data_IF_102798420327
#
_entry.id   IF_102798420327
#
_cell.length_a   1.000
_cell.length_b   1.000
_cell.length_c   1.000
_cell.angle_alpha   90.00
_cell.angle_beta   90.00
_cell.angle_gamma   90.00
#
_symmetry.space_group_name_H-M   'P 1'
#
loop_
_entity.id
_entity.type
_entity.pdbx_description
1 polymer ?
#
# COMPACT_ATOMS: atom_id res chain seq x y z
N UNK A 1 9.62 -27.29 18.61
CA UNK A 1 10.23 -26.10 19.96
C UNK A 1 10.35 -25.10 19.65
N UNK A 2 8.75 -23.75 19.90
CA UNK A 2 9.48 -22.41 18.96
C UNK A 2 10.46 -21.52 19.59
N UNK A 3 11.54 -21.21 18.93
CA UNK A 3 12.55 -20.22 19.28
C UNK A 3 11.89 -19.72 20.58
N UNK A 4 11.68 -19.29 21.17
CA UNK A 4 12.05 -17.77 22.30
C UNK A 4 12.24 -16.77 21.59
N UNK A 5 11.17 -16.20 21.21
CA UNK A 5 11.53 -14.54 20.68
C UNK A 5 12.18 -13.72 21.65
N UNK A 6 13.22 -13.67 20.94
CA UNK A 6 13.82 -12.11 22.11
C UNK A 6 12.93 -11.27 23.21
N UNK A 7 13.47 -11.46 24.18
CA UNK A 7 12.35 -10.32 25.12
C UNK A 7 11.98 -8.88 24.06
N UNK A 8 12.90 -8.20 23.40
CA UNK A 8 12.73 -7.48 22.68
C UNK A 8 11.76 -7.27 21.46
N UNK A 9 11.45 -8.32 21.06
CA UNK A 9 10.86 -9.08 19.20
C UNK A 9 8.80 -8.51 19.45
N UNK A 10 8.92 -8.53 20.42
CA UNK A 10 7.22 -7.69 20.59
C UNK A 10 7.71 -6.19 20.34
N UNK A 11 8.71 -6.22 21.26
CA UNK A 11 8.20 -4.49 21.42
C UNK A 11 8.55 -3.93 20.24
N UNK A 12 9.62 -4.16 19.54
CA UNK A 12 10.74 -4.03 18.18
C UNK A 12 9.52 -4.25 17.05
N UNK A 13 8.71 -5.35 16.75
CA UNK A 13 7.53 -5.47 15.94
C UNK A 13 6.88 -4.42 16.34
N UNK A 14 6.31 -3.51 17.35
CA UNK A 14 5.40 -2.67 17.23
C UNK A 14 5.65 -1.59 17.06
N UNK A 15 7.15 -1.10 16.65
CA UNK A 15 7.44 0.12 17.28
C UNK A 15 7.88 -0.10 14.90
N UNK A 16 8.00 -0.80 14.93
CA UNK A 16 8.50 -0.96 13.04
C UNK A 16 6.61 -0.70 12.56
N UNK A 17 5.73 -1.45 13.08
CA UNK A 17 4.62 -0.82 12.71
C UNK A 17 3.72 0.37 13.18
N UNK A 18 4.62 1.28 14.27
CA UNK A 18 3.95 3.03 13.98
C UNK A 18 5.10 3.65 13.28
N UNK A 19 6.12 3.08 13.25
CA UNK A 19 6.99 3.83 12.04
C UNK A 19 6.42 3.54 10.50
N UNK A 20 6.05 2.70 10.35
CA UNK A 20 5.51 2.07 9.12
C UNK A 20 4.25 3.18 8.80
N UNK A 21 3.34 3.06 10.12
CA UNK A 21 1.84 3.99 9.38
C UNK A 21 2.20 5.82 9.82
N UNK A 22 3.46 5.88 10.55
CA UNK A 22 3.53 7.18 10.30
C UNK A 22 4.55 7.94 8.94
N UNK A 23 5.10 7.11 8.61
CA UNK A 23 5.49 6.90 7.29
C UNK A 23 4.18 7.08 6.07
N UNK A 24 3.44 6.23 5.98
CA UNK A 24 2.47 5.90 5.35
C UNK A 24 1.35 7.20 5.57
N UNK A 25 1.16 7.82 6.81
CA UNK A 25 0.69 9.24 6.67
C UNK A 25 1.03 10.41 6.81
N UNK A 26 2.16 10.19 6.75
CA UNK A 26 3.24 11.33 6.30
C UNK A 26 2.95 11.38 3.90
N UNK A 27 3.23 10.17 3.93
CA UNK A 27 2.92 10.24 2.49
C UNK A 27 2.11 10.29 1.97
N UNK A 28 0.59 10.37 2.80
CA UNK A 28 -0.53 10.75 2.27
C UNK A 28 -0.60 11.79 2.52
N UNK A 29 -0.23 13.01 3.81
CA UNK A 29 -0.41 14.23 3.65
C UNK A 29 0.53 15.31 2.51
N UNK A 30 1.77 14.68 1.94
CA UNK A 30 2.57 15.00 1.38
C UNK A 30 1.59 15.43 -0.55
N UNK A 31 0.67 14.12 -0.27
CA UNK A 31 0.15 14.26 -1.26
C UNK A 31 -1.37 15.15 -1.59
N UNK A 32 -1.49 15.91 -0.69
CA UNK A 32 -2.47 17.01 -0.66
C UNK A 32 -1.97 18.48 -1.75
N UNK A 33 -0.41 18.25 -2.13
CA UNK A 33 -0.25 19.30 -3.52
C UNK A 33 -0.29 18.29 -5.04
N UNK A 34 -0.49 17.21 -4.79
CA UNK A 34 -0.37 16.83 -6.19
C UNK A 34 -2.37 16.44 -7.06
N UNK A 35 -2.64 16.81 -8.13
CA UNK A 35 -3.41 17.25 -9.03
C UNK A 35 -4.35 16.00 -8.65
N UNK A 36 -3.99 14.68 -8.56
CA UNK A 36 -4.80 13.45 -7.75
C UNK A 36 -4.84 13.08 -6.63
N UNK A 37 -4.76 13.87 -5.64
CA UNK A 37 -4.47 14.03 -4.21
C UNK A 37 -5.40 13.12 -3.43
N UNK A 38 -6.69 12.84 -4.19
CA UNK A 38 -8.18 12.40 -3.61
C UNK A 38 -7.95 10.52 -3.48
N UNK A 39 -7.33 10.24 -4.77
CA UNK A 39 -6.56 8.89 -5.24
C UNK A 39 -5.59 8.37 -4.17
N UNK A 40 -4.51 9.55 -4.37
CA UNK A 40 -3.58 8.81 -3.33
C UNK A 40 -3.23 9.33 -2.07
N UNK A 41 -3.95 10.03 -1.33
CA UNK A 41 -4.62 9.86 -0.17
C UNK A 41 -5.19 8.79 0.43
N UNK A 42 -6.16 8.61 -0.66
CA UNK A 42 -6.60 7.41 0.85
C UNK A 42 -6.35 5.56 0.25
N UNK A 43 -5.08 5.27 -0.85
CA UNK A 43 -4.76 4.76 -1.12
C UNK A 43 -2.95 4.58 -0.16
N UNK A 44 -2.74 5.64 0.72
CA UNK A 44 -1.69 5.80 1.75
C UNK A 44 -2.33 5.92 2.92
N UNK A 45 -3.98 6.06 3.16
CA UNK A 45 -4.44 6.47 4.88
C UNK A 45 -4.90 4.66 5.11
N UNK A 46 -5.19 4.23 4.17
CA UNK A 46 -5.80 2.52 4.49
C UNK A 46 -4.44 1.85 4.86
N UNK A 47 -3.44 1.73 4.67
CA UNK A 47 -2.35 1.11 4.81
C UNK A 47 -1.59 1.96 6.08
N UNK A 48 -1.68 3.05 6.09
CA UNK A 48 -1.46 3.74 7.55
C UNK A 48 -2.65 3.26 8.92
N UNK A 49 -3.89 3.26 8.60
CA UNK A 49 -4.79 3.23 9.51
C UNK A 49 -4.14 1.64 10.09
N UNK A 50 -4.26 0.40 9.31
CA UNK A 50 -3.85 -1.15 8.99
C UNK A 50 -2.93 -1.08 9.81
N UNK A 51 -1.69 -0.47 9.56
CA UNK A 51 -0.11 -0.87 10.35
C UNK A 51 -0.70 -0.49 11.95
N UNK A 52 -0.88 1.19 11.82
CA UNK A 52 -1.18 1.54 13.06
C UNK A 52 -2.36 0.85 13.90
N UNK A 53 -2.99 0.22 13.57
CA UNK A 53 -4.44 -0.58 14.58
C UNK A 53 -3.94 -2.10 14.92
N UNK A 54 -2.50 -3.08 13.81
CA UNK A 54 -1.43 -3.90 14.32
C UNK A 54 -0.55 -3.56 15.32
N UNK A 55 -0.09 -2.53 15.28
CA UNK A 55 0.84 -2.04 16.45
C UNK A 55 0.43 -1.62 17.49
N UNK A 56 -0.81 -0.88 17.55
CA UNK A 56 -1.97 -0.98 19.00
C UNK A 56 -2.48 -2.49 19.54
N UNK A 57 -2.66 -2.50 18.85
CA UNK A 57 -3.26 -4.02 19.22
C UNK A 57 -3.04 -5.72 18.36
N UNK A 58 -2.53 -6.35 18.40
CA UNK A 58 -2.05 -7.47 17.81
C UNK A 58 -2.47 -8.37 17.75
N UNK A 59 -3.73 -8.77 18.81
CA UNK A 59 -5.10 -9.55 18.39
C UNK A 59 -5.37 -9.10 17.54
N UNK A 60 -6.04 -7.96 16.85
CA UNK A 60 -6.93 -7.87 15.62
C UNK A 60 -6.75 -8.73 14.44
N UNK A 61 -5.23 -8.99 14.32
CA UNK A 61 -5.02 -9.97 13.00
C UNK A 61 -5.77 -11.27 13.12
N UNK A 62 -5.90 -11.48 14.28
CA UNK A 62 -6.91 -13.06 14.98
C UNK A 62 -8.39 -13.43 14.31
N UNK A 63 -8.81 -12.02 14.36
CA UNK A 63 -10.20 -11.61 13.76
C UNK A 63 -10.83 -12.10 12.78
N UNK A 64 -11.67 -12.37 11.96
CA UNK A 64 -12.32 -12.94 11.18
C UNK A 64 -12.40 -11.67 9.65
N UNK A 65 -13.28 -10.44 10.57
CA UNK A 65 -13.47 -9.43 10.02
C UNK A 65 -11.84 -8.55 9.39
N UNK A 66 -11.12 -8.47 9.63
CA UNK A 66 -9.82 -8.04 9.92
C UNK A 66 -9.02 -9.05 8.98
N UNK A 67 -9.49 -10.37 8.68
CA UNK A 67 -8.60 -11.02 7.68
C UNK A 67 -9.42 -10.69 6.30
N UNK A 68 -10.41 -10.34 6.50
CA UNK A 68 -11.57 -10.22 4.87
C UNK A 68 -11.25 -8.59 4.68
N UNK A 69 -10.98 -7.61 5.72
CA UNK A 69 -11.06 -6.81 4.68
C UNK A 69 -9.65 -6.80 4.43
N UNK A 70 -8.21 -7.69 5.34
CA UNK A 70 -7.17 -7.00 4.76
C UNK A 70 -6.99 -7.72 3.21
N UNK A 71 -7.58 -9.06 3.24
CA UNK A 71 -7.54 -9.60 2.16
C UNK A 71 -8.10 -8.72 0.66
N UNK A 72 -9.50 -8.33 1.21
CA UNK A 72 -10.10 -7.10 0.17
C UNK A 72 -9.13 -6.25 -0.14
N UNK A 73 -8.10 -5.85 0.94
CA UNK A 73 -7.51 -4.19 0.53
C UNK A 73 -6.41 -5.05 -0.77
N UNK A 74 -5.70 -6.28 -0.53
CA UNK A 74 -4.19 -6.72 -1.12
C UNK A 74 -5.18 -6.77 -2.62
N UNK A 75 -6.45 -7.15 -2.38
CA UNK A 75 -7.34 -7.85 -4.20
C UNK A 75 -7.18 -6.45 -4.75
N UNK A 76 -7.66 -5.73 -4.23
CA UNK A 76 -7.76 -4.07 -4.56
C UNK A 76 -6.34 -3.94 -5.19
N UNK A 77 -5.00 -3.67 -4.56
CA UNK A 77 -4.17 -3.46 -4.71
C UNK A 77 -3.37 -3.92 -5.76
N UNK A 78 -3.74 -5.36 -6.13
CA UNK A 78 -3.36 -6.27 -7.14
C UNK A 78 -4.21 -6.09 -8.52
N UNK A 79 -5.58 -5.89 -8.39
CA UNK A 79 -6.46 -5.59 -9.21
C UNK A 79 -5.66 -4.20 -9.80
N UNK A 80 -5.82 -3.08 -9.24
CA UNK A 80 -4.97 -1.70 -9.68
C UNK A 80 -3.54 -2.18 -10.38
N UNK A 81 -2.66 -2.45 -9.35
CA UNK A 81 -1.27 -2.60 -10.10
C UNK A 81 -1.47 -3.51 -11.62
N UNK A 82 -1.67 -4.05 -11.59
CA UNK A 82 -1.78 -5.10 -12.98
C UNK A 82 -3.10 -3.81 -14.19
N UNK A 83 -4.19 -3.17 -13.67
CA UNK A 83 -4.83 -2.19 -14.23
C UNK A 83 -3.61 -1.01 -15.03
N UNK A 84 -2.65 -0.64 -13.78
CA UNK A 84 -1.87 0.18 -14.63
C UNK A 84 -0.81 -0.20 -15.33
N UNK A 85 -0.47 -0.86 -14.89
CA UNK A 85 0.79 -1.87 -15.66
C UNK A 85 0.51 -2.27 -17.09
N UNK A 86 -0.69 -2.65 -17.29
CA UNK A 86 -1.65 -2.31 -18.49
C UNK A 86 -1.38 -1.32 -19.43
N UNK A 87 -2.12 -0.53 -18.86
CA UNK A 87 -2.39 1.25 -19.30
C UNK A 87 -0.85 1.59 -19.54
N UNK A 88 0.09 1.29 -18.91
CA UNK A 88 1.21 2.04 -18.99
C UNK A 88 2.26 1.25 -19.93
N UNK A 89 1.62 -0.19 -20.48
CA UNK A 89 2.48 -0.91 -21.73
C UNK A 89 1.62 -0.41 -23.19
N UNK A 90 0.30 -0.01 -22.69
CA UNK A 90 -0.71 0.03 -23.96
C UNK A 90 -0.28 1.15 -24.22
N UNK A 91 0.17 2.32 -23.28
CA UNK A 91 0.43 4.22 -23.29
C UNK A 91 1.73 4.11 -24.43
N UNK A 92 2.83 3.10 -23.94
CA UNK A 92 4.16 3.04 -24.35
C UNK A 92 4.45 2.47 -25.79
N UNK A 93 3.37 1.10 -26.16
CA UNK A 93 2.99 1.06 -27.62
C UNK A 93 2.63 1.96 -28.88
N UNK A 94 1.54 2.30 -28.06
CA UNK A 94 0.72 3.64 -28.92
C UNK A 94 1.90 4.93 -28.90
N UNK A 95 2.66 5.34 -28.03
CA UNK A 95 3.93 6.47 -28.69
C UNK A 95 4.77 5.79 -29.25
N UNK A 96 4.90 4.74 -29.29
CA UNK A 96 6.42 3.95 -30.35
C UNK A 96 5.11 3.91 -31.92
N UNK A 97 4.34 3.34 -31.87
CA UNK A 97 3.72 2.99 -32.81
C UNK A 97 3.70 4.60 -33.81
N UNK A 98 2.95 5.68 -32.99
CA UNK A 98 3.11 7.35 -33.69
C UNK A 98 4.18 7.82 -34.11
N UNK A 99 5.54 7.36 -33.22
CA UNK A 99 6.96 7.92 -33.42
C UNK A 99 7.03 7.36 -34.82
N UNK A 100 7.00 6.01 -34.93
CA UNK A 100 7.37 5.50 -36.67
C UNK A 100 6.38 5.90 -37.65
N UNK A 101 4.87 6.02 -37.51
CA UNK A 101 3.87 6.46 -38.84
C UNK A 101 4.28 8.07 -38.80
N UNK A 102 4.72 8.98 -37.80
CA UNK A 102 5.32 10.26 -37.88
C UNK A 102 6.42 10.74 -38.79
N UNK A 103 7.25 9.41 -39.08
CA UNK A 103 8.46 9.72 -39.57
C UNK A 103 8.57 9.54 -41.23
N UNK A 104 8.72 10.65 -41.99
CA UNK A 104 8.63 11.11 -43.29
C UNK A 104 9.76 9.99 -44.69
#
# INVERSE_FOLDING_TARGET
MAPAAGRGAPGLWRACNWLMGAFFALAAFVQVNDPDAEVWMVVYTIPAGLTLLVGLNPLVTGNFIWKSVSAIHIFFCIVWAVGLAYNLLLHTKQNILHEEEGRP
#
